data_IF_456544237435
#
_entry.id   IF_456544237435
#
_cell.length_a   1.000
_cell.length_b   1.000
_cell.length_c   1.000
_cell.angle_alpha   90.00
_cell.angle_beta   90.00
_cell.angle_gamma   90.00
#
_symmetry.space_group_name_H-M   'P 1'
#
loop_
_entity.id
_entity.type
_entity.pdbx_description
1 polymer ?
#
# COMPACT_ATOMS: atom_id res chain seq x y z
N UNK A 1 14.87 29.26 -16.35
CA UNK A 1 13.22 29.21 -17.34
C UNK A 1 12.82 27.83 -17.25
N UNK A 2 12.00 27.57 -17.22
CA UNK A 2 11.21 26.41 -16.85
C UNK A 2 11.82 25.16 -18.32
N UNK A 3 12.05 24.04 -17.24
CA UNK A 3 12.08 22.92 -18.58
C UNK A 3 10.89 22.14 -19.00
N UNK A 4 10.39 22.69 -20.21
CA UNK A 4 9.22 22.29 -20.82
C UNK A 4 9.48 21.21 -21.29
N UNK A 5 10.65 21.23 -22.13
CA UNK A 5 10.82 19.96 -23.10
C UNK A 5 11.34 18.50 -22.00
N UNK A 6 11.88 18.38 -21.32
CA UNK A 6 12.12 17.63 -20.63
C UNK A 6 11.01 16.49 -20.42
N UNK A 7 9.60 17.37 -19.78
CA UNK A 7 8.18 16.85 -19.71
C UNK A 7 8.01 15.85 -21.00
N UNK A 8 8.23 16.83 -22.37
CA UNK A 8 7.20 15.95 -23.67
C UNK A 8 7.76 14.79 -24.32
N UNK A 9 8.88 14.15 -23.58
CA UNK A 9 10.03 12.45 -23.62
C UNK A 9 9.02 11.52 -22.70
N UNK A 10 8.59 12.29 -20.93
CA UNK A 10 8.13 11.45 -20.37
C UNK A 10 6.65 11.38 -20.40
N UNK A 11 5.81 12.60 -20.90
CA UNK A 11 4.26 11.60 -21.46
C UNK A 11 4.03 10.77 -22.29
N UNK A 12 4.76 10.47 -23.63
CA UNK A 12 4.55 10.03 -24.46
C UNK A 12 5.07 8.02 -24.14
N UNK A 13 6.00 8.71 -23.42
CA UNK A 13 6.31 7.04 -22.59
C UNK A 13 5.55 6.76 -21.70
N UNK A 14 4.76 7.45 -20.56
CA UNK A 14 4.19 7.40 -19.57
C UNK A 14 2.45 6.59 -20.46
N UNK A 15 2.17 7.35 -21.71
CA UNK A 15 1.14 6.53 -22.54
C UNK A 15 1.57 5.80 -22.91
N UNK A 16 2.69 5.29 -23.73
CA UNK A 16 3.02 3.62 -24.19
C UNK A 16 2.73 2.73 -23.22
N UNK A 17 2.66 2.90 -21.61
CA UNK A 17 2.24 1.56 -21.25
C UNK A 17 0.90 0.93 -21.20
N UNK A 18 0.51 0.48 -21.43
CA UNK A 18 -0.86 0.18 -21.45
C UNK A 18 -1.48 0.13 -19.82
N UNK A 19 -2.28 0.63 -19.10
CA UNK A 19 -3.02 0.87 -18.49
C UNK A 19 -3.18 -0.54 -17.59
N UNK A 20 -2.65 -0.75 -15.85
CA UNK A 20 -2.86 -1.90 -15.43
C UNK A 20 -4.12 -2.46 -15.21
N UNK A 21 -4.12 -3.86 -16.08
CA UNK A 21 -5.05 -4.47 -15.91
C UNK A 21 -6.31 -5.03 -14.69
N UNK A 22 -6.92 -5.26 -14.79
CA UNK A 22 -8.06 -5.58 -13.78
C UNK A 22 -8.15 -6.41 -12.53
N UNK A 23 -7.27 -7.71 -13.29
CA UNK A 23 -7.04 -8.44 -12.52
C UNK A 23 -5.95 -8.49 -11.95
N UNK A 24 -4.54 -7.58 -12.55
CA UNK A 24 -3.51 -6.98 -11.75
C UNK A 24 -3.38 -6.08 -10.58
N UNK A 25 -4.59 -4.92 -10.96
CA UNK A 25 -5.33 -4.06 -9.74
C UNK A 25 -5.55 -4.80 -9.10
N UNK A 26 -6.37 -6.18 -8.84
CA UNK A 26 -7.71 -6.87 -8.09
C UNK A 26 -6.25 -7.85 -6.83
N UNK A 27 -5.49 -8.29 -7.93
CA UNK A 27 -4.32 -8.76 -7.14
C UNK A 27 -3.10 -8.04 -5.93
N UNK A 28 -2.91 -6.61 -6.54
CA UNK A 28 -2.57 -5.39 -5.18
C UNK A 28 -3.12 -5.22 -4.35
N UNK A 29 -4.73 -5.33 -4.57
CA UNK A 29 -5.52 -4.81 -3.46
C UNK A 29 -5.46 -5.79 -2.38
N UNK A 30 -6.10 -7.25 -2.90
CA UNK A 30 -6.01 -8.47 -2.24
C UNK A 30 -4.61 -8.51 -1.08
N UNK A 31 -3.35 -8.58 -2.05
CA UNK A 31 -1.75 -8.10 -0.86
C UNK A 31 -1.99 -6.93 0.22
N UNK A 32 -2.60 -5.54 -0.10
CA UNK A 32 -2.68 -4.58 0.84
C UNK A 32 -3.66 -5.21 1.95
N UNK A 33 -4.92 -5.60 1.59
CA UNK A 33 -5.79 -6.12 2.50
C UNK A 33 -4.87 -7.02 3.38
N UNK A 34 -4.42 -8.36 2.88
CA UNK A 34 -3.85 -9.09 3.93
C UNK A 34 -2.44 -8.30 4.46
N UNK A 35 -1.71 -7.62 4.50
CA UNK A 35 -0.40 -6.40 5.06
C UNK A 35 -1.32 -5.98 5.96
N UNK A 36 -2.31 -5.21 5.36
CA UNK A 36 -3.29 -4.11 6.74
C UNK A 36 -4.05 -5.17 7.65
N UNK A 37 -4.57 -6.76 7.05
CA UNK A 37 -5.17 -7.32 8.01
C UNK A 37 -3.48 -8.08 9.51
N UNK A 38 -2.54 -8.43 8.96
CA UNK A 38 -1.22 -8.66 9.37
C UNK A 38 -1.15 -7.56 10.55
N UNK A 39 -0.89 -6.69 10.06
CA UNK A 39 -0.33 -5.24 10.95
C UNK A 39 -1.52 -5.36 12.05
N UNK A 40 -2.79 -5.00 11.91
CA UNK A 40 -3.95 -4.85 12.51
C UNK A 40 -4.06 -6.38 13.67
N UNK A 41 -3.79 -7.48 13.58
CA UNK A 41 -3.60 -8.37 14.02
C UNK A 41 -2.39 -8.74 15.46
N UNK A 42 -1.27 -8.27 14.90
CA UNK A 42 -0.14 -7.74 15.50
C UNK A 42 -0.34 -6.42 16.63
N UNK A 43 -1.38 -5.70 16.00
CA UNK A 43 -1.69 -4.43 17.22
C UNK A 43 -2.35 -4.74 18.08
N UNK A 44 -3.28 -5.88 18.01
CA UNK A 44 -4.37 -6.32 18.55
C UNK A 44 -3.94 -7.23 20.00
N UNK A 45 -2.96 -8.14 19.33
CA UNK A 45 -2.14 -8.75 19.96
C UNK A 45 -1.18 -8.17 21.65
N UNK A 46 -0.94 -7.22 20.83
CA UNK A 46 0.12 -6.23 21.25
C UNK A 46 -0.84 -5.47 22.37
N UNK A 47 -2.09 -5.20 22.12
CA UNK A 47 -2.78 -4.59 23.53
C UNK A 47 -3.29 -5.23 23.85
N UNK A 48 -3.89 -6.87 23.77
CA UNK A 48 -4.36 -7.81 24.90
C UNK A 48 -3.00 -8.14 25.64
N UNK A 49 -1.74 -8.01 25.58
CA UNK A 49 -0.55 -8.68 26.47
C UNK A 49 -0.32 -7.33 26.89
N UNK A 50 -0.71 -6.27 26.80
CA UNK A 50 -0.66 -5.32 27.48
C UNK A 50 -1.69 -4.65 28.51
N UNK A 51 -3.10 -5.15 28.42
CA UNK A 51 -4.19 -5.02 29.24
C UNK A 51 -4.02 -6.35 29.99
N UNK A 52 -3.94 -7.43 29.78
CA UNK A 52 -3.49 -8.55 30.57
C UNK A 52 -2.46 -8.24 31.86
N UNK A 53 -1.15 -7.85 31.53
CA UNK A 53 -0.29 -7.10 32.36
C UNK A 53 -0.57 -5.90 33.18
N UNK A 54 -1.58 -5.20 32.83
CA UNK A 54 -2.46 -4.11 33.41
C UNK A 54 -3.39 -4.48 34.39
N UNK A 55 -4.04 -5.55 34.69
CA UNK A 55 -5.00 -6.61 34.90
C UNK A 55 -4.61 -7.69 36.36
N UNK A 56 -3.22 -7.38 36.04
CA UNK A 56 -2.83 -8.14 37.47
C UNK A 56 -1.55 -7.31 38.45
N UNK A 57 -1.80 -6.18 38.56
CA UNK A 57 -1.88 -5.28 39.31
C UNK A 57 -2.66 -4.64 40.23
#
# INVERSE_FOLDING_TARGET
>A
MRNTDENVALLKDLMKTPPMSASQHARIMRKRIEDRRMAEDLREVSRLRSNDLGSLR
#
